data_IF_643712638861
#
_entry.id   IF_643712638861
#
_cell.length_a   1.000
_cell.length_b   1.000
_cell.length_c   1.000
_cell.angle_alpha   90.00
_cell.angle_beta   90.00
_cell.angle_gamma   90.00
#
_symmetry.space_group_name_H-M   'P 1'
#
loop_
_entity.id
_entity.type
_entity.pdbx_description
1 polymer ?
#
# COMPACT_ATOMS: atom_id res chain seq x y z
N UNK A 1 3.27 11.08 -14.34
CA UNK A 1 3.52 11.59 -13.10
C UNK A 1 2.62 11.84 -12.02
N UNK A 2 1.21 12.51 -11.95
CA UNK A 2 0.27 12.58 -10.93
C UNK A 2 -0.16 11.47 -11.01
N UNK A 3 -0.16 10.14 -11.51
CA UNK A 3 -0.57 8.85 -11.08
C UNK A 3 0.33 8.06 -9.80
N UNK A 4 1.35 8.59 -10.00
CA UNK A 4 2.61 8.50 -8.65
C UNK A 4 2.31 8.80 -7.25
N UNK A 5 2.16 10.52 -7.22
CA UNK A 5 1.83 11.13 -6.56
C UNK A 5 0.91 10.57 -5.72
N UNK A 6 -0.38 10.34 -6.04
CA UNK A 6 -1.57 9.93 -5.26
C UNK A 6 -1.37 8.17 -4.97
N UNK A 7 -0.82 7.37 -5.58
CA UNK A 7 0.00 6.26 -4.61
C UNK A 7 0.91 6.68 -3.68
N UNK A 8 1.86 7.28 -4.16
CA UNK A 8 2.56 7.76 -2.55
C UNK A 8 1.60 8.11 -1.39
N UNK A 9 0.77 9.56 -2.06
CA UNK A 9 -0.23 9.73 -0.60
C UNK A 9 -1.13 8.80 0.03
N UNK A 10 -1.32 7.56 -0.74
CA UNK A 10 -2.12 6.74 -0.38
C UNK A 10 -1.63 5.40 0.46
N UNK A 11 -0.56 5.27 -0.44
CA UNK A 11 0.42 4.45 0.50
C UNK A 11 0.57 5.20 1.97
N UNK A 12 1.07 6.27 2.43
CA UNK A 12 1.69 7.13 3.16
C UNK A 12 0.35 6.95 4.18
N UNK A 13 -0.97 7.39 3.76
CA UNK A 13 -2.37 7.83 5.01
C UNK A 13 -2.10 5.72 4.90
N UNK A 14 -2.66 5.00 4.44
CA UNK A 14 -2.51 3.77 4.85
C UNK A 14 -1.53 3.22 5.68
N UNK A 15 -0.70 3.42 5.43
CA UNK A 15 1.00 3.45 6.70
C UNK A 15 0.37 3.66 8.03
N UNK A 16 -0.04 4.97 7.88
CA UNK A 16 -0.89 5.24 9.21
C UNK A 16 -2.23 4.52 9.98
N UNK A 17 -3.03 4.27 8.72
CA UNK A 17 -4.47 3.32 9.37
C UNK A 17 -3.57 1.68 10.03
N UNK A 18 -2.73 1.51 8.64
CA UNK A 18 -1.75 -0.11 9.67
C UNK A 18 -1.51 0.03 10.67
N UNK A 19 -0.67 1.02 11.28
CA UNK A 19 0.13 1.44 12.87
C UNK A 19 -0.92 1.45 13.57
N UNK A 20 -2.21 1.87 13.50
CA UNK A 20 -3.38 2.10 14.23
C UNK A 20 -3.88 0.90 14.63
N UNK A 21 -4.33 -0.05 13.12
CA UNK A 21 -4.67 -1.36 13.59
C UNK A 21 -3.28 -2.58 14.15
N UNK A 22 -2.45 -2.05 13.97
CA UNK A 22 -1.40 -3.04 14.18
C UNK A 22 -1.54 -2.46 15.94
N UNK A 23 -0.95 -1.14 16.74
CA UNK A 23 -0.90 -1.07 17.93
C UNK A 23 -2.67 -1.61 18.85
N UNK A 24 -3.57 -1.28 17.89
CA UNK A 24 -4.81 -2.35 18.52
C UNK A 24 -4.63 -3.79 18.67
N UNK A 25 -4.55 -4.53 17.52
CA UNK A 25 -4.30 -5.69 17.77
C UNK A 25 -2.85 -6.08 18.45
N UNK A 26 -1.72 -5.66 18.98
CA UNK A 26 -0.92 -5.56 19.94
C UNK A 26 -0.80 -5.75 21.05
N UNK A 27 -2.05 -5.04 21.39
CA UNK A 27 -2.63 -4.15 22.67
C UNK A 27 -3.49 -5.78 23.15
N UNK A 28 -4.28 -6.03 22.16
CA UNK A 28 -5.30 -7.35 22.80
C UNK A 28 -4.69 -8.71 22.02
N UNK A 29 -3.41 -9.31 21.49
CA UNK A 29 -3.52 -10.46 21.35
C UNK A 29 -1.93 -10.32 20.92
N UNK A 30 -1.05 -10.69 22.48
CA UNK A 30 0.04 -11.10 22.27
C UNK A 30 1.01 -11.75 21.25
N UNK A 31 0.81 -11.57 19.93
CA UNK A 31 1.12 -12.11 18.68
C UNK A 31 2.10 -11.17 17.74
N UNK A 32 3.55 -10.50 18.01
CA UNK A 32 3.60 -9.58 17.24
C UNK A 32 4.06 -10.10 15.60
N UNK A 33 4.05 -11.68 15.18
CA UNK A 33 4.85 -11.76 14.05
C UNK A 33 4.23 -11.97 12.94
N UNK A 34 2.86 -12.11 12.93
CA UNK A 34 1.45 -11.92 11.83
C UNK A 34 1.17 -10.55 11.59
N UNK A 35 1.54 -9.64 12.44
CA UNK A 35 1.06 -8.27 12.00
C UNK A 35 2.03 -7.64 11.55
N UNK A 36 3.60 -7.59 10.81
CA UNK A 36 4.21 -6.94 9.94
C UNK A 36 3.81 -7.14 8.81
N UNK A 37 3.42 -8.81 8.33
CA UNK A 37 2.87 -8.89 6.86
C UNK A 37 1.79 -8.12 6.66
N UNK A 38 0.21 -7.84 7.43
CA UNK A 38 -0.63 -7.36 7.81
C UNK A 38 -0.31 -5.89 7.40
N UNK A 39 0.65 -4.97 7.79
CA UNK A 39 1.08 -3.40 7.68
C UNK A 39 1.43 -4.11 6.09
N UNK A 40 2.30 -4.78 5.79
CA UNK A 40 2.63 -4.72 4.02
C UNK A 40 1.73 -4.59 2.81
N UNK A 41 0.42 -5.66 3.53
CA UNK A 41 -0.69 -5.78 2.32
C UNK A 41 -1.84 -4.49 2.51
N UNK A 42 -1.42 -4.24 4.26
CA UNK A 42 -2.40 -2.34 3.62
C UNK A 42 -1.99 -1.68 3.03
N UNK A 43 -0.70 -1.29 2.98
CA UNK A 43 0.43 -0.12 2.44
C UNK A 43 -0.28 -0.49 1.21
N UNK A 44 0.01 -1.32 0.98
CA UNK A 44 0.28 -2.28 -0.74
C UNK A 44 -1.66 -1.64 -1.33
N UNK A 45 -2.42 -2.30 -0.89
CA UNK A 45 -3.61 -2.30 -1.04
C UNK A 45 -4.18 -0.63 -1.31
N UNK A 46 -3.44 0.27 -0.38
CA UNK A 46 -3.31 1.62 -0.25
C UNK A 46 -2.79 2.59 -1.67
N UNK A 47 -1.74 1.85 -2.01
CA UNK A 47 -1.05 1.97 -3.40
C UNK A 47 -1.87 1.99 -4.70
N UNK A 48 -2.01 1.19 -4.34
CA UNK A 48 -3.13 0.35 -5.59
C UNK A 48 -4.23 1.03 -5.58
N UNK A 49 -5.19 1.58 -5.07
CA UNK A 49 -6.41 2.58 -4.62
C UNK A 49 -5.78 3.77 -5.20
N UNK A 50 -4.71 4.32 -4.75
CA UNK A 50 -3.71 5.85 -4.75
C UNK A 50 -4.14 6.07 -6.96
N UNK A 51 -3.22 4.95 -7.04
CA UNK A 51 -3.14 4.56 -8.36
C UNK A 51 -4.45 4.73 -9.66
N UNK A 52 -5.44 3.82 -8.81
CA UNK A 52 -6.94 3.64 -9.83
C UNK A 52 -7.59 4.65 -9.85
N UNK A 53 -7.56 5.59 -8.83
CA UNK A 53 -8.66 6.55 -8.23
C UNK A 53 -8.59 7.64 -9.77
N UNK A 54 -7.28 7.56 -9.95
CA UNK A 54 -7.11 9.07 -11.03
C UNK A 54 -7.34 8.42 -12.54
N UNK A 55 -7.43 6.97 -12.86
CA UNK A 55 -7.50 6.84 -13.68
C UNK A 55 -9.56 7.05 -13.80
N UNK A 56 -10.48 6.58 -13.21
CA UNK A 56 -11.78 6.97 -12.75
C UNK A 56 -11.97 8.60 -13.44
N UNK A 57 -11.12 9.26 -12.75
CA UNK A 57 -11.04 11.30 -12.85
C UNK A 57 -10.85 11.25 -14.74
N UNK A 58 -10.05 10.70 -15.20
CA UNK A 58 -9.51 10.95 -16.24
C UNK A 58 -10.93 10.29 -17.24
N UNK A 59 -11.13 9.39 -17.12
CA UNK A 59 -12.71 9.05 -18.05
C UNK A 59 -13.38 9.78 -17.89
N UNK A 60 -13.84 10.62 -16.56
CA UNK A 60 -15.29 10.95 -16.53
C UNK A 60 -14.68 12.49 -17.47
N UNK A 61 -13.74 12.77 -17.18
CA UNK A 61 -13.52 13.95 -17.79
C UNK A 61 -13.62 14.17 -19.38
N UNK A 62 -13.31 13.03 -20.03
CA UNK A 62 -13.70 12.88 -21.42
C UNK A 62 -14.37 12.46 -22.03
N UNK A 63 -15.79 12.09 -21.16
CA UNK A 63 -17.43 11.77 -21.80
C UNK A 63 -17.99 13.13 -21.41
N UNK A 64 -17.30 14.31 -20.89
CA UNK A 64 -18.20 15.47 -20.55
C UNK A 64 -17.81 16.57 -21.86
N UNK A 65 -16.83 16.22 -22.74
CA UNK A 65 -16.83 17.02 -24.24
C UNK A 65 -18.58 16.82 -24.75
N UNK A 66 -18.93 17.77 -25.25
CA UNK A 66 -20.35 17.75 -25.81
C UNK A 66 -19.38 17.25 -27.69
N UNK A 67 -20.39 15.70 -27.90
CA UNK A 67 -19.96 14.79 -29.12
C UNK A 67 -21.08 15.91 -30.14
N UNK A 68 -20.53 17.01 -30.78
CA UNK A 68 -20.69 17.62 -31.81
C UNK A 68 -22.00 17.05 -32.65
N UNK A 69 -23.11 16.38 -32.41
CA UNK A 69 -23.87 16.08 -33.54
C UNK A 69 -23.94 16.38 -34.77
N UNK A 70 -23.01 15.30 -35.49
CA UNK A 70 -23.27 15.30 -36.85
C UNK A 70 -24.35 14.50 -37.12
N UNK A 71 -25.46 15.40 -37.49
CA UNK A 71 -26.83 14.64 -38.75
C UNK A 71 -25.94 13.55 -39.90
N UNK A 72 -26.12 12.32 -39.47
CA UNK A 72 -26.81 11.74 -40.27
C UNK A 72 -26.54 10.50 -40.30
N UNK A 73 -27.16 9.31 -40.48
CA UNK A 73 -27.10 7.75 -40.56
C UNK A 73 -27.42 7.09 -39.51
N UNK A 74 -28.56 6.94 -39.48
CA UNK A 74 -29.66 5.73 -38.65
C UNK A 74 -28.89 4.50 -39.26
N UNK A 75 -28.85 3.60 -38.01
CA UNK A 75 -28.41 2.09 -38.01
C UNK A 75 -27.08 1.87 -37.48
N UNK A 76 -26.65 2.40 -36.41
CA UNK A 76 -25.32 1.57 -35.82
C UNK A 76 -26.05 1.01 -34.73
N UNK A 77 -25.64 -0.08 -34.49
CA UNK A 77 -26.34 -1.14 -33.58
C UNK A 77 -25.64 -0.38 -32.36
N UNK A 78 -25.92 -0.38 -31.07
CA UNK A 78 -25.79 -0.05 -29.28
C UNK A 78 -25.15 -1.21 -28.81
N UNK A 79 -24.30 -1.99 -29.57
CA UNK A 79 -24.03 -3.07 -28.68
C UNK A 79 -22.51 -2.52 -27.65
N UNK A 80 -22.20 -1.39 -28.11
CA UNK A 80 -20.46 -1.00 -27.24
C UNK A 80 -20.68 -0.14 -25.54
N UNK A 81 -21.96 -0.12 -25.54
CA UNK A 81 -22.14 0.93 -24.04
C UNK A 81 -21.73 0.22 -23.16
N UNK A 82 -22.21 -0.84 -22.44
CA UNK A 82 -21.97 -1.40 -21.43
C UNK A 82 -21.17 -2.47 -21.21
N UNK A 83 -19.75 -2.05 -21.80
CA UNK A 83 -18.44 -2.86 -21.08
C UNK A 83 -17.43 -1.84 -20.56
N UNK A 84 -17.66 -1.37 -19.61
CA UNK A 84 -16.47 -0.50 -18.87
C UNK A 84 -15.28 -1.57 -19.26
N UNK A 85 -14.36 -1.45 -20.49
CA UNK A 85 -13.00 -2.30 -19.99
C UNK A 85 -12.49 -2.04 -18.89
N UNK A 86 -12.16 -2.81 -18.21
CA UNK A 86 -11.43 -2.91 -17.14
C UNK A 86 -9.83 -3.10 -17.73
N UNK A 87 -9.34 -1.92 -18.16
CA UNK A 87 -7.89 -2.20 -18.27
C UNK A 87 -7.34 -2.26 -17.28
N UNK A 88 -6.71 -3.45 -17.20
CA UNK A 88 -5.84 -4.46 -15.66
C UNK A 88 -5.15 -2.85 -15.80
N UNK A 89 -4.54 -2.82 -14.68
CA UNK A 89 -3.46 -1.69 -14.05
C UNK A 89 -2.17 -2.17 -14.67
N UNK A 90 -1.22 -1.62 -15.43
CA UNK A 90 -0.18 -1.96 -16.12
C UNK A 90 1.13 -2.58 -14.64
N UNK A 91 1.12 -3.60 -14.98
CA UNK A 91 1.80 -4.68 -13.86
C UNK A 91 3.32 -3.56 -13.64
N UNK A 92 4.00 -2.58 -14.87
CA UNK A 92 5.18 -1.94 -14.59
C UNK A 92 4.54 -0.84 -13.27
N UNK A 93 3.69 -0.21 -13.51
CA UNK A 93 2.98 0.71 -12.42
C UNK A 93 2.93 -0.12 -11.14
N UNK A 94 2.85 -1.29 -10.66
CA UNK A 94 2.80 -1.90 -9.65
C UNK A 94 3.91 -2.28 -9.12
N UNK A 95 4.74 -2.73 -9.84
CA UNK A 95 6.62 -2.93 -9.80
C UNK A 95 7.45 -1.86 -9.24
N UNK A 96 7.08 -0.69 -9.98
CA UNK A 96 7.52 0.33 -9.59
C UNK A 96 6.93 0.99 -8.29
N UNK A 97 5.69 0.52 -7.66
CA UNK A 97 5.17 1.16 -6.67
C UNK A 97 6.22 0.23 -5.15
N UNK A 98 6.62 -0.92 -5.62
CA UNK A 98 6.73 -1.83 -4.14
C UNK A 98 8.02 -1.32 -3.62
N UNK A 99 9.18 -0.21 -3.96
CA UNK A 99 10.03 0.46 -3.41
C UNK A 99 9.23 1.52 -2.57
N UNK A 100 8.67 1.92 -2.30
CA UNK A 100 7.23 3.17 -1.96
C UNK A 100 7.05 2.37 -0.84
N UNK A 101 6.25 1.16 -1.18
CA UNK A 101 5.52 0.32 -0.84
C UNK A 101 6.17 -0.56 1.03
N UNK A 102 7.26 -0.69 0.60
CA UNK A 102 8.57 -0.88 1.66
C UNK A 102 8.91 -0.08 2.26
N UNK A 103 9.59 0.77 1.82
CA UNK A 103 9.86 1.82 2.90
C UNK A 103 8.47 2.92 3.61
N UNK A 104 7.39 2.69 3.14
CA UNK A 104 5.94 3.12 3.99
C UNK A 104 5.84 1.92 4.92
N UNK A 105 6.00 0.78 4.83
CA UNK A 105 5.77 -0.91 5.58
C UNK A 105 6.79 -0.40 6.89
N UNK A 106 8.11 -0.27 6.76
CA UNK A 106 9.22 0.02 7.41
C UNK A 106 8.75 0.71 8.52
N UNK A 107 8.60 2.22 7.98
CA UNK A 107 8.35 3.27 8.64
C UNK A 107 7.02 3.06 9.98
N UNK A 108 6.12 1.99 9.37
CA UNK A 108 4.71 1.95 9.76
C UNK A 108 5.32 0.65 11.16
N UNK A 109 6.36 -0.53 10.82
CA UNK A 109 6.60 -1.33 12.01
C UNK A 109 7.55 -0.31 13.05
N UNK A 110 8.07 0.36 12.56
CA UNK A 110 9.04 1.42 13.54
C UNK A 110 7.94 2.19 14.31
N UNK A 111 7.17 2.72 13.97
CA UNK A 111 6.04 3.32 14.59
C UNK A 111 5.43 2.31 15.98
N UNK A 112 5.12 1.11 15.39
CA UNK A 112 4.91 0.04 16.20
C UNK A 112 5.32 -0.14 17.07
N UNK A 113 6.71 -0.36 17.11
CA UNK A 113 7.67 -0.72 17.99
C UNK A 113 8.24 0.21 18.87
N UNK A 114 7.85 1.45 18.44
CA UNK A 114 8.55 2.64 19.38
C UNK A 114 7.51 2.89 20.97
N UNK A 115 6.20 2.79 19.68
CA UNK A 115 4.79 2.96 20.89
C UNK A 115 4.80 1.80 21.97
N UNK A 116 5.05 0.39 21.18
CA UNK A 116 4.59 -0.81 22.35
C UNK A 116 5.82 -0.46 23.52
N UNK A 117 7.23 -0.57 22.68
CA UNK A 117 7.97 -0.23 23.78
C UNK A 117 7.78 0.69 25.04
N UNK A 118 7.09 2.46 24.20
CA UNK A 118 6.95 3.25 25.32
C UNK A 118 5.36 2.77 26.21
N UNK A 119 4.93 2.08 25.91
CA UNK A 119 3.41 1.93 26.87
C UNK A 119 4.09 0.25 27.63
N UNK A 120 5.42 -0.61 27.34
CA UNK A 120 5.88 -1.27 28.16
C UNK A 120 6.59 -0.55 29.18
N UNK A 121 6.95 0.14 28.90
CA UNK A 121 7.82 1.18 30.01
C UNK A 121 6.86 1.66 30.93
N UNK A 122 6.14 2.23 30.60
CA UNK A 122 4.78 3.08 31.30
C UNK A 122 4.34 1.81 32.40
N UNK A 123 3.75 0.52 31.95
CA UNK A 123 3.31 -0.24 32.28
C UNK A 123 4.03 -1.03 33.23
N UNK A 124 4.97 -1.45 33.33
CA UNK A 124 6.45 -2.41 33.66
C UNK A 124 6.70 -1.30 34.73
N UNK A 125 7.66 -0.12 34.17
CA UNK A 125 8.72 0.72 34.86
C UNK A 125 7.87 1.91 35.84
N UNK A 126 6.59 2.12 35.48
CA UNK A 126 6.03 3.19 35.80
C UNK A 126 6.51 4.70 35.55
N UNK A 127 7.04 4.51 34.02
CA UNK A 127 7.94 5.80 33.40
C UNK A 127 6.39 6.42 32.71
N UNK A 128 6.22 8.07 32.72
CA UNK A 128 5.47 8.43 32.16
C UNK A 128 5.33 8.18 31.07
N UNK A 129 4.51 8.04 29.69
CA UNK A 129 4.18 7.95 28.46
C UNK A 129 5.07 8.16 27.57
N UNK A 130 4.90 9.72 27.74
CA UNK A 130 5.43 10.89 26.94
C UNK A 130 6.92 10.56 27.29
N UNK A 131 7.58 10.62 28.54
CA UNK A 131 9.06 10.11 28.61
C UNK A 131 9.48 8.71 27.97
N UNK A 132 8.78 7.95 28.13
CA UNK A 132 8.87 6.34 27.59
C UNK A 132 8.85 6.57 26.26
N UNK A 133 8.47 7.03 25.72
CA UNK A 133 8.29 7.32 23.71
C UNK A 133 9.30 8.44 23.52
N UNK A 134 9.81 9.12 23.73
CA UNK A 134 11.11 10.18 23.88
C UNK A 134 12.02 8.93 23.89
N UNK A 135 11.95 7.92 24.95
CA UNK A 135 13.27 7.37 24.98
C UNK A 135 13.24 5.89 24.08
N UNK A 136 12.72 5.55 23.59
CA UNK A 136 12.08 4.28 22.63
C UNK A 136 12.43 4.85 21.40
N UNK A 137 12.35 6.27 21.12
CA UNK A 137 12.61 6.50 20.10
C UNK A 137 13.86 6.50 19.37
N UNK A 138 14.97 6.81 20.18
CA UNK A 138 16.40 6.55 19.96
C UNK A 138 16.60 4.84 20.49
N UNK A 139 16.19 4.30 21.36
CA UNK A 139 16.76 2.93 22.20
C UNK A 139 16.22 1.61 21.47
N UNK A 140 15.24 2.05 20.57
CA UNK A 140 14.02 0.64 20.13
C UNK A 140 15.02 0.08 19.49
N UNK A 141 16.27 0.54 18.64
CA UNK A 141 17.17 -0.49 18.29
C UNK A 141 18.14 -1.41 19.05
N UNK A 142 18.35 -0.51 19.82
CA UNK A 142 19.53 -1.71 21.04
C UNK A 142 18.43 -2.63 21.65
N UNK A 143 17.36 -2.23 22.32
CA UNK A 143 16.52 -3.20 23.14
C UNK A 143 16.26 -3.59 22.25
N UNK A 144 15.18 -3.98 21.29
CA UNK A 144 14.22 -4.58 20.23
C UNK A 144 15.22 -6.02 18.91
N UNK A 145 15.37 -6.52 19.56
CA UNK A 145 16.28 -7.03 18.27
C UNK A 145 15.02 -7.52 17.16
N UNK A 146 14.01 -7.61 17.65
CA UNK A 146 12.46 -7.76 16.82
C UNK A 146 12.52 -7.10 15.87
N UNK A 147 12.64 -5.87 15.62
CA UNK A 147 12.51 -4.85 14.94
C UNK A 147 13.60 -5.13 13.64
N UNK A 148 14.13 -5.89 13.97
CA UNK A 148 15.14 -6.22 12.59
C UNK A 148 14.90 -7.82 11.83
N UNK A 149 13.63 -8.36 12.68
CA UNK A 149 13.97 -9.89 12.28
C UNK A 149 12.03 -8.93 11.64
N UNK A 150 11.33 -7.79 12.30
CA UNK A 150 9.92 -7.83 11.64
C UNK A 150 10.07 -6.66 10.13
N UNK A 151 11.27 -5.86 10.07
CA UNK A 151 11.97 -5.39 8.65
C UNK A 151 12.57 -6.39 7.47
N UNK A 152 13.12 -7.55 8.11
CA UNK A 152 13.12 -8.75 7.37
C UNK A 152 12.12 -9.38 6.79
N UNK A 153 10.89 -9.13 7.87
CA UNK A 153 9.67 -10.04 6.81
C UNK A 153 8.93 -9.23 5.49
N UNK A 154 9.30 -7.66 5.95
CA UNK A 154 8.72 -6.49 4.86
C UNK A 154 9.37 -6.76 3.79
N UNK A 155 11.36 -6.97 4.41
CA UNK A 155 11.82 -7.12 2.83
C UNK A 155 11.60 -8.23 1.99
N UNK A 156 11.82 -9.58 2.70
CA UNK A 156 11.29 -10.85 2.06
C UNK A 156 9.57 -11.06 1.17
N UNK A 157 8.80 -10.15 1.96
CA UNK A 157 7.65 -10.07 1.35
C UNK A 157 7.35 -9.27 0.02
N UNK A 158 8.11 -8.04 -0.01
CA UNK A 158 8.65 -7.15 -1.14
C UNK A 158 9.15 -8.15 -1.94
N UNK A 159 10.34 -8.86 -2.02
CA UNK A 159 10.62 -9.73 -2.78
C UNK A 159 9.90 -10.57 -3.39
N UNK A 160 9.33 -11.22 -2.71
CA UNK A 160 8.06 -12.10 -2.99
C UNK A 160 6.94 -11.21 -3.87
N UNK A 161 6.67 -10.05 -3.97
CA UNK A 161 5.39 -9.60 -4.71
C UNK A 161 6.01 -9.39 -6.13
N UNK A 162 7.57 -8.73 -5.96
CA UNK A 162 8.10 -8.47 -7.17
C UNK A 162 8.51 -9.78 -7.67
N UNK A 163 9.02 -10.66 -7.81
CA UNK A 163 8.93 -12.03 -8.36
C UNK A 163 7.85 -12.49 -9.10
N UNK A 164 6.71 -12.25 -8.41
CA UNK A 164 4.86 -12.51 -8.64
C UNK A 164 4.88 -12.15 -9.70
N UNK A 165 5.13 -10.56 -9.97
CA UNK A 165 4.58 -9.20 -10.78
C UNK A 165 5.26 -9.28 -12.08
N UNK A 166 6.83 -9.80 -12.10
CA UNK A 166 7.68 -9.87 -12.88
C UNK A 166 7.31 -11.27 -13.99
N UNK A 167 6.70 -12.16 -13.00
CA UNK A 167 6.45 -13.35 -13.68
C UNK A 167 4.75 -13.52 -14.51
N UNK A 168 4.17 -12.74 -14.02
CA UNK A 168 2.83 -12.19 -14.41
C UNK A 168 3.20 -11.21 -15.53
N UNK A 169 3.70 -10.21 -15.61
CA UNK A 169 4.31 -9.56 -17.02
C UNK A 169 4.45 -10.38 -17.36
N UNK A 170 5.79 -11.33 -17.95
CA UNK A 170 5.99 -12.15 -18.93
C UNK A 170 5.12 -13.01 -19.38
N UNK A 171 4.31 -13.52 -18.55
CA UNK A 171 3.66 -14.61 -19.36
C UNK A 171 1.94 -13.85 -19.95
N UNK A 172 1.81 -12.07 -19.59
CA UNK A 172 0.94 -11.45 -20.36
C UNK A 172 1.60 -11.10 -21.53
N UNK A 173 2.81 -10.64 -21.70
CA UNK A 173 3.59 -10.70 -22.99
C UNK A 173 3.92 -11.87 -24.05
N UNK A 174 3.94 -13.26 -23.49
CA UNK A 174 3.74 -14.30 -24.49
C UNK A 174 2.26 -14.59 -24.79
N UNK A 175 1.37 -14.17 -23.82
CA UNK A 175 0.27 -14.28 -24.67
C UNK A 175 -0.83 -13.53 -25.55
N UNK A 176 -0.26 -12.14 -25.57
CA UNK A 176 -0.09 -11.73 -26.74
C UNK A 176 0.36 -11.07 -28.06
N UNK A 177 1.88 -12.54 -28.07
CA UNK A 177 2.40 -12.69 -29.33
C UNK A 177 2.14 -13.89 -29.85
N UNK A 178 1.39 -14.81 -29.33
CA UNK A 178 0.08 -15.90 -29.95
C UNK A 178 -0.87 -15.54 -30.48
#
# INVERSE_FOLDING_TARGET
MKRYLNGILFAGLSSIIATMICLGFSMLFLGYKIITVIIFFIVFFGWLFGIKIKKTEIESKNITEPVRQSKFGANAKNENMLNPKYEALPMKDIIKGIPVITIFSIIAVYFVDVILLAYYLKKEQGVEFLNGLAYSWTEVFKISKEIYIDWGWVIIAAVIFTVLFIKGEKKEQMSKEN
#
